data_IF_919253404786
#
_entry.id   IF_919253404786
#
_cell.length_a   1.000
_cell.length_b   1.000
_cell.length_c   1.000
_cell.angle_alpha   90.00
_cell.angle_beta   90.00
_cell.angle_gamma   90.00
#
_symmetry.space_group_name_H-M   'P 1'
#
loop_
_entity.id
_entity.type
_entity.pdbx_description
1 polymer ?
#
# COMPACT_ATOMS: atom_id res chain seq x y z
N UNK A 1 -1.46 -13.64 -6.55
CA UNK A 1 -0.64 -14.62 -6.51
C UNK A 1 0.75 -14.05 -6.80
N UNK A 2 1.81 -13.89 -5.71
CA UNK A 2 3.17 -13.68 -6.30
C UNK A 2 3.86 -14.59 -6.53
N UNK A 3 4.70 -14.93 -7.46
CA UNK A 3 6.00 -15.83 -6.79
C UNK A 3 7.34 -15.35 -7.55
N UNK A 4 8.37 -15.64 -6.95
CA UNK A 4 9.89 -15.52 -7.57
C UNK A 4 9.68 -16.10 -9.38
N UNK A 5 10.46 -15.70 -10.24
CA UNK A 5 11.15 -15.91 -11.47
C UNK A 5 12.34 -15.75 -12.27
N UNK A 6 12.98 -16.75 -11.92
CA UNK A 6 14.38 -16.37 -12.77
C UNK A 6 14.13 -16.30 -14.66
N UNK A 7 14.99 -15.39 -15.22
CA UNK A 7 15.47 -15.51 -16.49
C UNK A 7 16.61 -15.07 -16.83
N UNK A 8 16.90 -15.38 -18.09
CA UNK A 8 18.06 -15.66 -18.62
C UNK A 8 18.35 -14.22 -20.03
N UNK A 9 18.82 -13.81 -19.41
CA UNK A 9 18.96 -12.29 -20.07
C UNK A 9 20.71 -12.00 -20.52
N UNK A 10 20.87 -12.25 -21.61
CA UNK A 10 22.37 -11.84 -22.03
C UNK A 10 23.12 -12.69 -21.15
N UNK A 11 23.28 -13.83 -20.81
CA UNK A 11 23.91 -14.86 -20.42
C UNK A 11 23.86 -14.83 -18.67
N UNK A 12 23.15 -14.03 -18.25
CA UNK A 12 22.95 -13.03 -16.75
C UNK A 12 21.48 -13.66 -16.18
N UNK A 13 21.17 -14.28 -15.23
CA UNK A 13 20.37 -14.77 -14.18
C UNK A 13 19.69 -13.91 -13.57
N UNK A 14 18.79 -13.29 -14.18
CA UNK A 14 18.08 -12.25 -13.09
C UNK A 14 16.50 -12.70 -12.44
N UNK A 15 16.72 -12.55 -11.30
CA UNK A 15 15.40 -12.97 -10.63
C UNK A 15 14.33 -11.74 -10.10
N UNK A 16 12.82 -11.64 -10.68
CA UNK A 16 11.79 -11.03 -10.63
C UNK A 16 10.58 -11.76 -9.63
N UNK A 17 9.60 -10.74 -9.34
CA UNK A 17 8.28 -11.42 -8.89
C UNK A 17 7.40 -11.63 -10.10
N UNK A 18 6.56 -12.31 -10.32
CA UNK A 18 5.78 -12.55 -11.05
C UNK A 18 4.33 -12.51 -10.42
N UNK A 19 3.64 -11.53 -10.26
CA UNK A 19 2.07 -11.30 -9.74
C UNK A 19 0.99 -11.98 -11.11
N UNK A 20 0.69 -12.80 -10.72
CA UNK A 20 -0.25 -13.77 -11.76
C UNK A 20 -1.51 -13.67 -10.71
N UNK A 21 -2.89 -13.19 -11.69
CA UNK A 21 -4.23 -13.31 -11.21
C UNK A 21 -5.10 -14.48 -12.10
N UNK A 22 -5.66 -15.76 -11.04
CA UNK A 22 -6.13 -16.66 -11.23
C UNK A 22 -7.49 -16.68 -11.65
N UNK A 23 -8.34 -15.41 -11.07
CA UNK A 23 -10.20 -15.47 -11.02
C UNK A 23 -10.48 -15.06 -12.09
N UNK A 24 -10.23 -15.82 -13.45
CA UNK A 24 -10.37 -15.08 -14.61
C UNK A 24 -11.90 -15.61 -15.25
N UNK A 25 -12.99 -16.30 -14.08
CA UNK A 25 -14.02 -16.30 -14.52
C UNK A 25 -15.05 -15.35 -13.79
N UNK A 26 -14.62 -14.09 -13.26
CA UNK A 26 -15.16 -13.63 -13.06
C UNK A 26 -15.16 -11.87 -13.57
N UNK A 27 -16.16 -11.47 -14.21
CA UNK A 27 -15.13 -10.20 -14.53
C UNK A 27 -14.90 -8.81 -14.27
N UNK A 28 -15.36 -8.53 -13.04
CA UNK A 28 -15.04 -7.61 -11.66
C UNK A 28 -14.08 -7.63 -11.08
N UNK A 29 -13.26 -8.95 -11.45
CA UNK A 29 -11.74 -9.22 -10.62
C UNK A 29 -10.98 -9.03 -12.30
N UNK A 30 -11.46 -9.69 -12.98
CA UNK A 30 -10.32 -9.24 -14.42
C UNK A 30 -10.53 -7.74 -14.39
N UNK A 31 -11.47 -6.69 -14.73
CA UNK A 31 -11.77 -5.30 -15.18
C UNK A 31 -10.99 -4.77 -13.66
N UNK A 32 -11.02 -5.17 -12.82
CA UNK A 32 -9.53 -4.51 -11.64
C UNK A 32 -8.23 -4.79 -11.57
N UNK A 33 -8.46 -6.18 -11.85
CA UNK A 33 -6.60 -6.28 -12.50
C UNK A 33 -6.08 -5.39 -13.95
N UNK A 34 -6.84 -5.28 -14.75
CA UNK A 34 -6.51 -4.34 -15.54
C UNK A 34 -6.23 -3.01 -15.42
N UNK A 35 -7.66 -2.53 -14.53
CA UNK A 35 -7.20 -1.08 -13.87
C UNK A 35 -6.20 -1.16 -13.22
N UNK A 36 -5.30 -1.83 -12.20
CA UNK A 36 -4.41 -2.02 -11.56
C UNK A 36 -2.74 -1.76 -12.05
N UNK A 37 -3.02 -2.86 -13.48
CA UNK A 37 -2.14 -2.38 -14.58
C UNK A 37 -1.80 -0.98 -15.40
N UNK A 38 -3.61 -0.52 -15.52
CA UNK A 38 -3.15 0.89 -16.17
C UNK A 38 -3.18 1.79 -15.55
N UNK A 39 -3.28 1.56 -13.89
CA UNK A 39 -2.54 3.15 -12.95
C UNK A 39 -1.40 2.42 -13.02
N UNK A 40 -0.57 1.78 -12.50
CA UNK A 40 0.81 1.44 -12.29
C UNK A 40 1.73 1.78 -13.80
N UNK A 41 0.77 1.31 -14.98
CA UNK A 41 1.75 2.17 -16.19
C UNK A 41 1.59 3.67 -16.05
N UNK A 42 0.81 4.26 -15.50
CA UNK A 42 0.26 5.68 -15.61
C UNK A 42 1.53 6.36 -14.30
N UNK A 43 1.61 5.49 -13.59
CA UNK A 43 2.65 5.95 -12.21
C UNK A 43 4.10 5.39 -12.28
N UNK A 44 4.62 4.73 -13.20
CA UNK A 44 6.13 4.93 -14.03
C UNK A 44 7.06 5.30 -13.69
N UNK A 45 7.83 5.22 -13.19
CA UNK A 45 8.85 6.21 -13.08
C UNK A 45 9.25 7.28 -11.64
N UNK A 46 8.23 6.56 -11.18
CA UNK A 46 8.51 7.32 -9.44
C UNK A 46 9.01 6.24 -8.51
N UNK A 47 10.02 6.60 -7.65
CA UNK A 47 11.28 5.73 -7.41
C UNK A 47 10.58 4.62 -6.06
N UNK A 48 9.49 5.45 -5.50
CA UNK A 48 8.81 4.42 -4.43
C UNK A 48 7.22 3.36 -4.63
N UNK A 49 6.92 3.95 -6.26
CA UNK A 49 5.97 3.07 -6.63
C UNK A 49 6.65 1.50 -7.15
N UNK A 50 6.00 0.45 -7.28
CA UNK A 50 5.93 -0.66 -7.91
C UNK A 50 5.96 -0.90 -9.62
N UNK A 51 7.04 -1.14 -9.87
CA UNK A 51 7.62 -0.45 -11.63
C UNK A 51 6.80 -2.12 -12.88
N UNK A 52 5.97 -2.09 -13.30
CA UNK A 52 5.52 -3.17 -14.14
C UNK A 52 6.58 -3.17 -15.25
N UNK A 53 7.72 -4.27 -14.76
CA UNK A 53 8.30 -4.77 -16.31
C UNK A 53 7.43 -5.55 -17.61
N UNK A 54 6.76 -6.17 -17.19
CA UNK A 54 6.32 -6.84 -18.74
C UNK A 54 4.65 -7.32 -18.22
N UNK A 55 4.01 -6.85 -18.40
CA UNK A 55 2.17 -7.02 -18.60
C UNK A 55 2.07 -8.14 -19.51
N UNK A 56 1.18 -9.05 -18.90
CA UNK A 56 0.73 -10.17 -19.72
C UNK A 56 -0.88 -10.26 -19.73
N UNK A 57 -1.51 -9.71 -20.38
CA UNK A 57 -3.31 -9.77 -20.54
C UNK A 57 -3.31 -10.06 -21.83
N UNK A 58 -3.46 -11.55 -21.68
CA UNK A 58 -4.60 -11.69 -23.22
C UNK A 58 -6.08 -12.85 -22.73
N UNK A 59 -6.52 -12.41 -22.81
CA UNK A 59 -8.25 -12.66 -22.55
C UNK A 59 -8.86 -14.11 -22.71
N UNK A 60 -8.28 -14.51 -24.47
CA UNK A 60 -8.80 -15.32 -25.47
C UNK A 60 -7.98 -16.32 -24.37
N UNK A 61 -6.60 -16.63 -23.66
CA UNK A 61 -5.69 -17.46 -23.24
C UNK A 61 -5.58 -17.72 -21.33
N UNK A 62 -6.79 -16.86 -21.05
CA UNK A 62 -6.96 -16.38 -19.84
C UNK A 62 -5.86 -16.26 -18.89
N UNK A 63 -4.88 -15.29 -19.52
CA UNK A 63 -3.28 -14.83 -18.66
C UNK A 63 -3.71 -13.40 -18.25
N UNK A 64 -3.59 -13.47 -16.78
CA UNK A 64 -3.19 -12.09 -16.21
C UNK A 64 -1.98 -11.99 -15.61
N UNK A 65 -1.38 -11.93 -16.12
CA UNK A 65 -0.21 -11.08 -15.09
C UNK A 65 1.09 -10.18 -15.38
N UNK A 66 1.64 -9.99 -14.68
CA UNK A 66 2.78 -8.75 -14.87
C UNK A 66 4.26 -9.45 -13.93
N UNK A 67 5.34 -8.95 -14.33
CA UNK A 67 6.34 -8.92 -14.21
C UNK A 67 7.09 -7.62 -13.10
N UNK A 68 7.32 -7.70 -11.96
CA UNK A 68 8.09 -6.54 -11.59
C UNK A 68 9.40 -6.66 -10.20
N UNK A 69 10.09 -6.03 -10.10
CA UNK A 69 11.28 -6.52 -8.84
C UNK A 69 11.16 -7.28 -8.49
N UNK A 70 12.04 -8.31 -8.26
CA UNK A 70 12.03 -9.18 -6.63
C UNK A 70 12.10 -8.00 -5.48
N UNK A 71 11.34 -8.36 -4.53
CA UNK A 71 10.76 -7.47 -3.07
C UNK A 71 11.29 -8.31 -2.19
N UNK A 72 11.73 -8.18 -0.71
CA UNK A 72 12.27 -9.30 -0.46
C UNK A 72 10.85 -9.05 0.74
N UNK A 73 10.19 -8.24 1.35
CA UNK A 73 9.27 -8.61 2.32
C UNK A 73 8.51 -7.85 2.42
N UNK A 74 7.16 -7.75 2.97
CA UNK A 74 6.01 -6.72 3.06
C UNK A 74 6.61 -6.16 4.57
N UNK A 75 5.95 -4.99 4.52
CA UNK A 75 6.53 -3.95 5.52
C UNK A 75 5.78 -4.62 7.24
N UNK A 76 4.44 -4.82 7.03
CA UNK A 76 4.27 -5.54 8.22
C UNK A 76 5.31 -6.94 9.24
N UNK A 77 5.80 -7.74 7.99
CA UNK A 77 6.96 -8.82 8.50
C UNK A 77 7.98 -8.04 8.69
N UNK A 78 8.56 -6.83 7.87
CA UNK A 78 9.60 -6.09 8.41
C UNK A 78 9.58 -5.59 9.63
N UNK A 79 8.54 -4.91 10.13
CA UNK A 79 8.50 -4.12 11.65
C UNK A 79 8.34 -5.19 12.70
N UNK A 80 7.61 -6.44 12.18
CA UNK A 80 7.55 -7.29 13.21
C UNK A 80 8.83 -8.14 13.94
N UNK A 81 9.95 -8.51 12.58
CA UNK A 81 11.08 -9.01 12.41
C UNK A 81 12.02 -8.18 13.60
N UNK A 82 11.98 -6.73 12.80
CA UNK A 82 13.04 -5.61 13.43
C UNK A 82 12.74 -5.12 14.88
N UNK A 83 11.30 -5.28 15.48
CA UNK A 83 10.90 -4.95 16.23
C UNK A 83 10.90 -6.36 17.49
N UNK A 84 10.17 -7.16 17.52
CA UNK A 84 11.27 -8.18 18.00
C UNK A 84 12.86 -8.50 18.63
N UNK A 85 13.51 -7.81 18.02
CA UNK A 85 14.77 -7.60 17.88
C UNK A 85 15.99 -5.96 18.70
N UNK A 86 14.85 -5.15 18.52
CA UNK A 86 14.68 -3.82 18.61
C UNK A 86 15.61 -3.09 17.56
N UNK A 87 15.63 -3.47 17.01
CA UNK A 87 16.38 -3.15 15.39
C UNK A 87 16.12 -1.85 14.93
N UNK A 88 14.94 -1.43 15.33
CA UNK A 88 14.41 -0.99 14.16
C UNK A 88 14.32 0.44 15.06
N UNK A 89 15.38 1.98 14.30
CA UNK A 89 15.21 3.48 15.11
C UNK A 89 14.22 3.82 14.78
N UNK A 90 13.94 5.26 15.18
CA UNK A 90 12.57 6.06 14.98
C UNK A 90 13.35 6.66 13.52
N UNK A 91 14.24 7.06 13.35
CA UNK A 91 14.92 7.95 11.71
C UNK A 91 14.65 6.59 10.94
N UNK A 92 14.33 5.12 11.05
CA UNK A 92 14.62 4.78 9.85
C UNK A 92 12.38 4.70 9.95
N UNK A 93 12.15 4.35 10.80
CA UNK A 93 10.83 4.35 10.40
C UNK A 93 10.13 5.69 9.58
N UNK A 94 10.79 6.72 10.32
CA UNK A 94 10.19 8.02 9.40
C UNK A 94 10.81 8.09 7.95
N UNK A 95 12.04 7.87 7.77
CA UNK A 95 12.96 7.10 6.36
C UNK A 95 11.76 6.57 5.52
N UNK A 96 11.39 5.22 6.17
CA UNK A 96 10.07 4.80 5.56
C UNK A 96 8.63 5.16 5.31
N UNK A 97 8.36 6.10 6.33
CA UNK A 97 6.72 6.54 6.40
C UNK A 97 7.35 7.97 4.81
N UNK A 98 8.01 8.60 4.98
CA UNK A 98 8.45 9.78 3.86
C UNK A 98 8.71 9.08 2.75
N UNK A 99 9.02 7.92 2.24
CA UNK A 99 9.49 7.62 0.53
C UNK A 99 7.46 6.77 0.15
N UNK A 100 6.96 6.44 1.48
CA UNK A 100 5.36 6.00 1.03
C UNK A 100 4.97 7.34 1.00
N UNK A 101 5.29 8.43 1.38
CA UNK A 101 4.17 9.46 1.70
C UNK A 101 4.53 10.17 0.43
N UNK A 102 5.87 10.42 -0.04
CA UNK A 102 6.16 10.43 -1.60
C UNK A 102 5.65 10.03 -2.71
N UNK A 103 5.12 8.62 -2.50
CA UNK A 103 5.11 7.56 -3.42
C UNK A 103 3.10 8.27 -3.75
N UNK A 104 2.58 8.25 -2.26
CA UNK A 104 0.98 8.17 -2.29
C UNK A 104 0.98 9.98 -3.16
N UNK A 105 1.42 11.53 -2.34
CA UNK A 105 1.47 12.56 -3.06
C UNK A 105 2.08 12.51 -5.14
N UNK A 106 2.46 11.84 -4.98
CA UNK A 106 2.76 11.91 -6.63
C UNK A 106 1.66 10.67 -6.91
N UNK A 107 1.55 9.94 -6.60
CA UNK A 107 0.33 9.00 -7.23
C UNK A 107 -1.14 9.87 -6.69
N UNK A 108 -1.36 11.16 -5.95
CA UNK A 108 -2.96 11.80 -6.03
C UNK A 108 -2.38 13.21 -7.02
N UNK A 109 -1.52 13.74 -7.51
CA UNK A 109 -1.20 14.27 -8.63
C UNK A 109 -1.74 14.14 -10.00
N UNK A 110 -0.93 12.56 -10.36
CA UNK A 110 -1.49 12.31 -11.36
C UNK A 110 -3.35 11.91 -11.22
N UNK A 111 -3.79 11.92 -9.83
CA UNK A 111 -5.26 11.34 -10.12
C UNK A 111 -5.17 10.26 -10.06
N UNK A 112 -4.61 9.73 -9.33
CA UNK A 112 -4.80 8.08 -8.99
C UNK A 112 -4.97 7.75 -7.23
N UNK A 113 -5.77 7.49 -6.84
CA UNK A 113 -5.81 6.60 -5.16
C UNK A 113 -5.65 5.36 -4.74
N UNK A 114 -4.68 5.29 -4.07
CA UNK A 114 -4.65 3.91 -3.66
C UNK A 114 -5.88 3.04 -3.09
N UNK A 115 -6.54 3.16 -2.06
CA UNK A 115 -8.08 2.73 -1.99
C UNK A 115 -7.46 1.44 -0.84
N UNK A 116 -5.98 0.75 -1.08
CA UNK A 116 -6.13 -1.03 0.03
C UNK A 116 -5.01 -0.38 0.94
N UNK A 117 -4.43 1.44 1.52
CA UNK A 117 -3.23 1.32 1.62
C UNK A 117 -2.99 0.19 3.04
N UNK A 118 -2.18 -0.43 3.09
CA UNK A 118 -1.66 -0.94 4.14
C UNK A 118 -0.53 -1.54 4.30
N UNK A 119 0.31 -2.54 5.88
CA UNK A 119 1.70 -2.47 5.41
C UNK A 119 1.86 -4.11 4.80
N UNK A 120 0.73 -4.85 4.39
CA UNK A 120 0.41 -5.59 3.58
C UNK A 120 1.15 -5.57 2.14
N UNK A 121 0.82 -3.84 1.87
CA UNK A 121 0.55 -3.34 0.11
C UNK A 121 2.26 -2.27 0.31
N UNK A 122 3.06 -2.57 1.45
CA UNK A 122 3.93 -1.73 1.19
C UNK A 122 5.30 -2.69 1.20
N UNK A 123 6.29 -2.83 0.18
CA UNK A 123 7.19 -3.80 0.00
C UNK A 123 8.56 -3.42 0.42
N UNK A 124 9.43 -3.86 0.61
CA UNK A 124 11.01 -3.56 0.74
C UNK A 124 11.80 -4.31 -0.32
N UNK A 125 13.24 -3.83 -0.38
CA UNK A 125 14.01 -4.64 -1.44
C UNK A 125 15.17 -5.23 -0.58
N UNK A 126 16.02 -5.39 -0.92
CA UNK A 126 17.46 -5.88 0.02
C UNK A 126 18.04 -4.89 0.77
N UNK A 127 18.16 -3.29 -0.04
CA UNK A 127 18.34 -1.97 0.77
C UNK A 127 17.52 -1.67 1.36
N UNK A 128 16.47 -2.38 1.71
CA UNK A 128 15.26 -1.56 2.43
C UNK A 128 14.74 -0.37 2.16
N UNK A 129 14.60 -0.24 1.03
CA UNK A 129 13.81 0.68 -0.25
C UNK A 129 12.54 0.38 -0.52
N UNK A 130 11.68 1.24 -0.38
CA UNK A 130 10.45 1.01 -0.01
C UNK A 130 9.04 1.19 -1.88
N UNK A 131 8.83 0.59 -1.55
CA UNK A 131 8.24 0.36 -2.88
C UNK A 131 6.09 -0.14 -2.20
N UNK A 132 5.18 1.14 -2.66
CA UNK A 132 4.20 1.07 -2.81
C UNK A 132 3.36 0.17 -3.78
N UNK A 133 2.68 -0.91 -3.53
CA UNK A 133 1.74 -1.48 -4.77
C UNK A 133 0.55 -1.62 -4.32
N UNK A 134 -0.27 -2.39 -4.92
CA UNK A 134 -1.93 -2.51 -5.29
C UNK A 134 -2.88 -1.39 -5.29
N UNK A 135 -2.25 -0.70 -6.31
CA UNK A 135 -3.16 0.21 -7.09
C UNK A 135 -4.29 -0.08 -7.62
N UNK A 136 -5.31 -0.58 -6.82
CA UNK A 136 -6.48 -1.56 -7.64
C UNK A 136 -7.80 -0.80 -6.73
N UNK A 137 -9.22 -0.70 -7.78
CA UNK A 137 -10.49 -0.53 -6.93
C UNK A 137 -10.87 -1.27 -6.07
N UNK A 138 -10.88 -1.14 -4.58
CA UNK A 138 -10.73 -1.88 -3.83
C UNK A 138 -11.25 -2.92 -3.48
N UNK A 139 -10.56 -3.90 -2.60
CA UNK A 139 -11.15 -5.40 -2.27
C UNK A 139 -12.69 -5.32 -2.13
N UNK A 140 -13.13 -6.39 -3.04
CA UNK A 140 -14.57 -6.51 -2.21
C UNK A 140 -14.57 -7.63 -1.24
N UNK A 141 -13.87 -6.75 0.46
CA UNK A 141 -13.95 -7.35 1.09
C UNK A 141 -15.05 -8.16 1.48
N UNK A 142 -16.55 -7.95 1.46
CA UNK A 142 -17.77 -9.10 1.40
C UNK A 142 -17.84 -9.96 0.78
N UNK A 143 -17.32 -10.08 -0.49
CA UNK A 143 -17.20 -11.16 -1.11
C UNK A 143 -16.51 -12.19 -1.29
N UNK A 144 -14.93 -11.82 -0.43
CA UNK A 144 -13.84 -12.24 -0.31
C UNK A 144 -14.40 -12.80 0.49
N UNK A 145 -14.93 -12.71 2.14
CA UNK A 145 -15.16 -13.16 3.16
C UNK A 145 -16.00 -14.06 2.96
N UNK A 146 -17.32 -13.87 2.47
CA UNK A 146 -18.12 -15.27 2.03
C UNK A 146 -18.10 -16.25 1.00
N UNK A 147 -17.00 -16.14 0.27
CA UNK A 147 -16.46 -17.34 -0.77
C UNK A 147 -15.37 -17.84 0.00
N UNK A 148 -15.17 -18.07 1.24
CA UNK A 148 -14.28 -18.21 2.14
C UNK A 148 -12.59 -17.91 1.31
N UNK A 149 -12.49 -16.55 0.54
CA UNK A 149 -11.02 -16.68 0.83
C UNK A 149 -10.25 -15.77 1.73
N UNK A 150 -10.13 -16.16 2.41
CA UNK A 150 -9.33 -15.81 3.33
C UNK A 150 -7.43 -15.83 2.87
N UNK A 151 -7.49 -14.85 2.12
CA UNK A 151 -6.48 -14.37 1.54
C UNK A 151 -5.80 -14.11 2.94
N UNK A 152 -4.64 -14.44 2.78
CA UNK A 152 -3.39 -14.63 4.48
C UNK A 152 -3.41 -13.14 4.78
N UNK A 153 -3.66 -11.99 3.64
CA UNK A 153 -3.81 -10.21 4.06
C UNK A 153 -5.27 -9.70 4.89
N UNK A 154 -6.31 -10.87 4.45
CA UNK A 154 -7.47 -9.87 5.19
C UNK A 154 -7.83 -9.43 6.20
N UNK A 155 -7.58 -10.32 7.38
CA UNK A 155 -7.47 -9.45 8.87
C UNK A 155 -7.00 -8.47 9.51
N UNK A 156 -6.13 -8.17 8.97
CA UNK A 156 -5.24 -6.94 9.06
C UNK A 156 -5.09 -5.56 8.37
N UNK A 157 -5.60 -5.67 7.15
CA UNK A 157 -6.14 -4.54 6.10
C UNK A 157 -7.92 -3.75 6.55
N UNK A 158 -8.80 -3.99 7.26
CA UNK A 158 -9.93 -3.83 7.84
C UNK A 158 -9.26 -2.53 8.99
N UNK A 159 -8.20 -2.69 9.62
CA UNK A 159 -7.68 -1.72 10.15
C UNK A 159 -7.15 -0.18 10.11
N UNK A 160 -6.77 -0.44 8.69
CA UNK A 160 -6.44 1.16 7.87
C UNK A 160 -7.30 1.44 6.77
N UNK A 161 -8.49 0.71 7.05
CA UNK A 161 -9.63 1.15 5.59
C UNK A 161 -10.54 2.12 6.59
N UNK A 162 -10.74 3.29 5.91
CA UNK A 162 -11.49 4.52 6.35
C UNK A 162 -12.96 4.09 6.28
N UNK A 163 -13.63 4.78 7.51
CA UNK A 163 -15.02 4.35 7.85
C UNK A 163 -15.83 4.48 6.57
N UNK A 164 -15.94 5.11 5.45
CA UNK A 164 -17.09 5.74 4.22
C UNK A 164 -16.60 4.47 3.47
N UNK A 165 -15.07 4.40 3.45
CA UNK A 165 -15.23 3.10 2.30
C UNK A 165 -16.01 1.89 2.81
N UNK A 166 -15.59 1.40 4.16
CA UNK A 166 -16.28 -0.14 4.71
C UNK A 166 -17.99 0.14 4.29
N UNK A 167 -18.23 1.31 4.33
CA UNK A 167 -20.01 1.76 3.95
C UNK A 167 -20.35 1.15 2.46
N UNK A 168 -19.19 1.45 1.31
CA UNK A 168 -19.58 1.42 -0.48
C UNK A 168 -17.82 1.88 -0.52
N UNK A 169 -17.30 0.58 -1.05
CA UNK A 169 -16.20 0.76 -1.44
C UNK A 169 -15.76 1.87 -2.70
N UNK A 170 -17.00 1.97 -3.43
CA UNK A 170 -16.61 3.11 -4.70
C UNK A 170 -16.41 4.47 -4.04
N UNK A 171 -16.66 4.95 -3.06
CA UNK A 171 -16.82 6.31 -2.10
C UNK A 171 -14.99 6.64 -1.84
N UNK A 172 -14.04 5.67 -2.52
CA UNK A 172 -12.70 6.07 -1.93
C UNK A 172 -12.12 7.11 -2.46
N UNK A 173 -11.14 8.20 -1.99
CA UNK A 173 -11.01 9.44 -2.13
C UNK A 173 -9.43 9.69 -1.61
N UNK A 174 -8.99 10.85 -2.49
CA UNK A 174 -7.74 11.19 -1.29
C UNK A 174 -7.94 11.09 0.39
N UNK A 175 -9.26 11.54 0.44
CA UNK A 175 -9.43 11.68 2.28
C UNK A 175 -9.36 10.43 2.93
N UNK A 176 -9.81 9.20 2.24
CA UNK A 176 -9.64 8.28 2.81
C UNK A 176 -7.86 7.58 2.69
N UNK A 177 -7.82 7.81 1.48
CA UNK A 177 -5.70 7.51 1.76
C UNK A 177 -5.49 8.10 2.89
N UNK A 178 -5.28 9.42 3.01
CA UNK A 178 -5.24 9.68 3.94
C UNK A 178 -5.51 9.16 5.32
N UNK A 179 -7.03 9.04 5.68
CA UNK A 179 -7.18 8.61 6.60
C UNK A 179 -5.97 6.65 7.02
N UNK A 180 -5.56 6.35 5.82
CA UNK A 180 -5.17 4.89 5.67
C UNK A 180 -3.36 5.39 5.84
N UNK A 181 -3.49 6.68 5.63
CA UNK A 181 -1.90 7.28 5.97
C UNK A 181 -1.65 7.67 7.61
N UNK A 182 -2.41 8.03 8.01
CA UNK A 182 -2.37 8.16 9.36
C UNK A 182 -2.18 6.81 10.80
N UNK A 183 -3.26 5.99 10.03
CA UNK A 183 -2.86 4.87 10.28
C UNK A 183 -2.01 4.04 10.44
N UNK A 184 -1.29 4.09 9.14
CA UNK A 184 -0.10 3.57 8.75
C UNK A 184 1.03 3.81 9.45
N UNK A 185 1.23 5.65 9.94
CA UNK A 185 2.09 6.04 10.48
C UNK A 185 2.29 5.63 11.61
N UNK A 186 0.92 5.33 12.25
CA UNK A 186 1.31 5.25 14.21
C UNK A 186 1.66 3.77 13.80
N UNK A 187 1.41 2.42 12.84
CA UNK A 187 1.76 1.57 12.82
C UNK A 187 3.24 1.38 12.82
N UNK A 188 3.72 2.59 11.68
CA UNK A 188 5.16 2.49 11.50
C UNK A 188 5.42 3.04 12.89
N UNK A 189 5.20 3.97 14.09
CA UNK A 189 6.28 4.38 14.98
C UNK A 189 5.69 3.28 15.95
N UNK A 190 4.96 2.34 16.10
CA UNK A 190 4.59 1.40 17.24
C UNK A 190 4.94 0.03 17.03
N UNK A 191 4.61 -0.43 16.05
CA UNK A 191 4.28 -1.71 15.15
C UNK A 191 2.83 -2.25 15.86
N UNK A 192 2.22 -1.62 16.29
CA UNK A 192 0.79 -2.20 17.29
C UNK A 192 -0.24 -1.98 16.13
N UNK A 193 -1.38 -2.61 15.46
CA UNK A 193 -2.87 -1.84 14.94
C UNK A 193 -3.21 -0.70 15.99
N UNK A 194 -3.67 0.47 15.26
CA UNK A 194 -3.74 1.41 15.58
C UNK A 194 -4.96 1.31 16.23
N UNK A 195 -5.16 1.63 17.95
CA UNK A 195 -6.26 1.57 18.66
C UNK A 195 -7.04 3.55 18.41
N UNK A 196 -7.87 3.59 19.49
CA UNK A 196 -8.68 4.75 19.37
C UNK A 196 -7.35 5.63 20.38
N UNK A 197 -6.17 5.61 20.80
CA UNK A 197 -5.38 6.45 21.65
C UNK A 197 -3.82 6.70 21.06
N UNK A 198 -3.38 7.36 20.15
CA UNK A 198 -2.80 7.91 19.75
C UNK A 198 -0.99 8.26 20.19
N UNK A 199 -1.35 8.31 21.73
CA UNK A 199 0.11 9.13 22.25
C UNK A 199 0.79 7.90 22.17
N UNK A 200 1.12 6.83 21.87
CA UNK A 200 2.46 6.03 21.49
C UNK A 200 3.16 6.47 20.56
N UNK A 201 2.40 7.63 19.59
CA UNK A 201 3.07 8.12 18.42
C UNK A 201 3.71 9.29 18.85
N UNK A 202 4.04 9.71 19.79
CA UNK A 202 4.87 10.89 20.49
C UNK A 202 4.08 12.40 20.00
N UNK A 203 4.82 13.47 18.88
CA UNK A 203 4.99 14.41 18.52
C UNK A 203 3.74 14.24 17.04
N UNK A 204 3.53 13.19 16.61
CA UNK A 204 2.52 12.49 15.90
C UNK A 204 0.93 12.51 16.19
N UNK A 205 1.06 12.56 17.69
CA UNK A 205 -0.13 12.38 17.95
C UNK A 205 -1.36 12.67 17.08
N UNK A 206 -1.20 14.36 17.22
CA UNK A 206 -2.51 15.00 16.89
C UNK A 206 -2.66 15.10 15.61
N UNK A 207 -1.17 14.34 14.72
CA UNK A 207 -1.64 14.51 13.24
C UNK A 207 -2.15 13.37 13.02
N UNK A 208 -1.89 11.78 13.29
CA UNK A 208 -2.25 11.06 13.36
C UNK A 208 -3.67 11.12 13.94
N UNK A 209 -3.97 12.00 15.00
CA UNK A 209 -5.74 11.68 15.35
C UNK A 209 -6.64 12.51 14.21
N UNK A 210 -6.23 13.52 13.38
CA UNK A 210 -6.83 14.64 12.63
C UNK A 210 -6.96 13.86 11.32
N UNK A 211 -5.57 13.32 10.82
CA UNK A 211 -5.69 12.03 9.92
C UNK A 211 -6.79 10.94 9.77
N UNK A 212 -7.19 10.62 11.05
CA UNK A 212 -8.14 9.46 11.49
C UNK A 212 -9.26 9.75 11.71
N UNK A 213 -9.78 11.24 11.60
CA UNK A 213 -10.89 11.58 12.58
C UNK A 213 -12.37 10.50 11.02
N UNK A 214 -13.57 10.12 12.08
CA UNK A 214 -14.55 9.32 11.25
C UNK A 214 -15.13 10.43 10.29
N UNK A 215 -15.60 11.44 10.25
CA UNK A 215 -16.25 12.32 9.25
C UNK A 215 -14.92 12.85 8.33
N UNK A 216 -14.48 12.17 7.23
CA UNK A 216 -13.93 12.69 5.99
C UNK A 216 -13.45 14.37 5.92
N UNK A 217 -14.67 14.97 6.13
CA UNK A 217 -14.34 16.58 6.58
C UNK A 217 -13.45 17.17 7.62
N UNK A 218 -13.45 16.40 8.41
CA UNK A 218 -12.03 17.24 9.98
C UNK A 218 -11.28 16.13 9.30
N UNK A 219 -10.56 15.69 8.36
CA UNK A 219 -9.27 15.02 8.01
C UNK A 219 -8.69 16.36 7.31
N UNK A 220 -7.26 16.15 7.24
CA UNK A 220 -6.81 17.06 6.21
C UNK A 220 -7.28 17.10 5.04
N UNK A 221 -7.00 18.24 4.32
CA UNK A 221 -8.08 18.75 2.96
C UNK A 221 -7.56 17.81 1.92
N UNK A 222 -6.26 17.60 1.63
CA UNK A 222 -5.40 17.09 0.74
C UNK A 222 -4.05 16.68 1.30
N UNK A 223 -3.95 15.95 0.50
CA UNK A 223 -2.08 15.09 0.79
C UNK A 223 -1.26 16.37 1.12
N UNK A 224 -1.35 17.41 0.50
CA UNK A 224 0.22 18.05 0.59
C UNK A 224 -0.32 19.32 1.96
N UNK A 225 -1.28 19.05 2.29
CA UNK A 225 -1.54 19.55 3.71
C UNK A 225 -1.37 18.47 5.02
N UNK A 226 -1.22 17.42 4.80
CA UNK A 226 -1.30 16.22 5.25
C UNK A 226 0.40 16.05 5.12
N UNK A 227 1.44 16.47 4.19
CA UNK A 227 2.79 16.45 4.23
C UNK A 227 3.59 18.12 4.64
N UNK A 228 3.11 18.48 4.65
CA UNK A 228 2.99 19.50 5.53
C UNK A 228 3.52 19.82 6.77
N UNK A 229 2.49 19.35 7.28
CA UNK A 229 2.79 19.28 9.09
C UNK A 229 3.21 17.79 9.46
N UNK A 230 3.40 16.77 8.56
CA UNK A 230 4.42 15.98 8.87
C UNK A 230 6.07 16.56 8.73
N UNK A 231 6.47 17.06 7.98
CA UNK A 231 7.61 17.89 7.39
C UNK A 231 7.83 19.11 8.79
N UNK A 232 6.60 19.33 9.17
CA UNK A 232 7.10 20.55 10.14
C UNK A 232 7.11 19.45 11.89
N UNK A 233 6.69 18.73 11.95
CA UNK A 233 6.72 17.54 13.20
C UNK A 233 7.94 17.12 13.14
N UNK A 234 8.42 16.62 11.77
CA UNK A 234 10.12 16.22 11.62
C UNK A 234 11.15 17.06 12.05
N UNK A 235 10.77 18.17 11.78
CA UNK A 235 11.69 19.30 12.46
C UNK A 235 11.76 19.86 13.76
N UNK A 236 11.19 19.51 14.77
CA UNK A 236 10.85 19.49 15.98
C UNK A 236 11.78 19.15 16.62
#
# INVERSE_FOLDING_TARGET
MIFPVRRHEGGTIHTHQLKKFYYLTNNIYVARFKTEVSILQDLQGHPNIVQILEPEIDESQKKFNYLMPLLETDLKKYIEKNNSKNELTVEKRLEIFTQILSAMKFAHENGKWNRDLSPNNILLDENQHVYVCDFGLGKDYKEMHSQGYSSVSGYGTWDYIAPEQRAKLKDATEKSDIYSLGRLLYFILTGKVPNTNYKAAGVFELLIKKATEEDPKDRYENMTLLEEEYFKLLSE
#
